data_IF_470605746619
#
_entry.id   IF_470605746619
#
_cell.length_a   1.000
_cell.length_b   1.000
_cell.length_c   1.000
_cell.angle_alpha   90.00
_cell.angle_beta   90.00
_cell.angle_gamma   90.00
#
_symmetry.space_group_name_H-M   'P 1'
#
loop_
_entity.id
_entity.type
_entity.pdbx_description
1 polymer ?
#
# COMPACT_ATOMS: atom_id res chain seq x y z
N UNK A 1 -3.91 -31.51 30.00
CA UNK A 1 -4.69 -30.51 29.82
C UNK A 1 -5.18 -30.85 28.69
N UNK A 2 -6.89 -31.36 28.72
CA UNK A 2 -7.42 -30.75 27.24
C UNK A 2 -7.43 -29.81 26.77
N UNK A 3 -7.73 -30.15 25.46
CA UNK A 3 -7.99 -28.69 24.65
C UNK A 3 -9.40 -28.04 25.02
N UNK A 4 -10.38 -28.69 25.34
CA UNK A 4 -12.21 -28.77 25.56
C UNK A 4 -11.74 -28.07 27.06
N UNK A 5 -10.92 -28.17 27.75
CA UNK A 5 -11.08 -27.49 29.29
C UNK A 5 -10.45 -25.90 29.18
N UNK A 6 -9.85 -25.86 28.14
CA UNK A 6 -9.25 -24.42 27.99
C UNK A 6 -10.26 -23.50 26.93
N UNK A 7 -11.20 -24.48 25.76
CA UNK A 7 -12.33 -23.69 25.56
C UNK A 7 -13.36 -23.43 26.65
N UNK A 8 -13.96 -24.44 27.75
CA UNK A 8 -14.76 -23.68 28.67
C UNK A 8 -13.89 -22.93 29.87
N UNK A 9 -12.47 -22.78 29.53
CA UNK A 9 -12.07 -21.51 30.63
C UNK A 9 -12.47 -20.35 29.84
N UNK A 10 -11.92 -19.98 28.47
CA UNK A 10 -11.93 -19.11 27.82
C UNK A 10 -13.54 -18.65 27.50
N UNK A 11 -14.80 -19.42 27.86
CA UNK A 11 -16.02 -19.46 27.77
C UNK A 11 -16.30 -18.73 29.26
N UNK A 12 -15.76 -19.03 30.40
CA UNK A 12 -15.74 -18.40 31.83
C UNK A 12 -15.35 -17.73 31.85
N UNK A 13 -13.91 -17.00 31.27
CA UNK A 13 -13.47 -15.78 31.76
C UNK A 13 -14.18 -14.59 30.83
N UNK A 14 -14.42 -15.26 29.44
CA UNK A 14 -15.15 -13.82 28.57
C UNK A 14 -16.45 -13.41 29.15
N UNK A 15 -17.45 -14.16 29.80
CA UNK A 15 -18.81 -13.92 30.95
C UNK A 15 -18.68 -13.45 32.14
N UNK A 16 -17.59 -13.68 32.85
CA UNK A 16 -16.82 -13.66 34.54
C UNK A 16 -18.33 -14.65 34.82
N UNK A 17 -18.58 -15.52 34.64
CA UNK A 17 -19.92 -16.12 34.64
C UNK A 17 -20.28 -18.17 34.49
N UNK A 18 -20.43 -18.43 35.29
CA UNK A 18 -20.25 -20.01 35.53
C UNK A 18 -21.54 -20.69 34.79
N UNK A 19 -22.99 -19.65 35.21
CA UNK A 19 -24.01 -20.33 34.76
C UNK A 19 -23.92 -19.82 33.40
N UNK A 20 -23.69 -18.53 32.63
CA UNK A 20 -23.70 -18.33 31.46
C UNK A 20 -22.50 -18.78 30.45
N UNK A 21 -21.62 -19.05 31.09
CA UNK A 21 -20.75 -20.33 30.22
C UNK A 21 -21.61 -21.11 29.93
N UNK A 22 -21.89 -22.01 31.32
CA UNK A 22 -22.75 -23.02 30.92
C UNK A 22 -23.92 -23.58 30.07
N UNK A 23 -24.48 -22.58 30.03
CA UNK A 23 -25.80 -21.79 29.14
C UNK A 23 -24.88 -22.30 27.16
N UNK A 24 -23.89 -21.02 26.96
CA UNK A 24 -23.31 -21.18 25.70
C UNK A 24 -22.64 -22.56 25.28
N UNK A 25 -22.03 -23.28 25.94
CA UNK A 25 -21.22 -24.64 26.03
C UNK A 25 -22.43 -25.70 25.81
N UNK A 26 -23.79 -25.94 26.40
CA UNK A 26 -25.23 -26.75 26.57
C UNK A 26 -24.50 -27.50 27.36
N UNK A 27 -23.81 -26.80 28.61
CA UNK A 27 -23.18 -27.84 29.32
C UNK A 27 -24.28 -27.43 30.81
N UNK A 28 -24.17 -28.15 31.66
CA UNK A 28 -24.60 -28.05 33.34
C UNK A 28 -23.48 -27.11 33.91
N UNK A 29 -24.08 -26.30 34.76
CA UNK A 29 -23.07 -25.16 35.57
C UNK A 29 -21.84 -26.52 36.35
N UNK A 30 -22.55 -27.49 37.05
CA UNK A 30 -21.25 -28.59 37.75
C UNK A 30 -20.66 -28.75 36.98
N UNK A 31 -20.70 -29.02 35.44
CA UNK A 31 -19.93 -29.81 34.51
C UNK A 31 -18.42 -29.02 34.17
N UNK A 32 -19.00 -27.37 34.15
CA UNK A 32 -17.98 -26.39 33.27
C UNK A 32 -17.37 -26.14 34.72
N UNK A 33 -17.83 -26.29 36.17
CA UNK A 33 -17.44 -26.04 37.25
C UNK A 33 -16.62 -27.38 37.45
N UNK A 34 -16.87 -28.35 37.00
CA UNK A 34 -15.79 -29.69 37.43
C UNK A 34 -14.22 -29.72 36.43
N UNK A 35 -14.75 -29.44 35.32
CA UNK A 35 -13.43 -28.90 33.97
C UNK A 35 -12.75 -27.69 34.16
N UNK A 36 -13.13 -26.51 34.97
CA UNK A 36 -12.24 -25.80 35.20
C UNK A 36 -11.60 -26.56 36.48
N UNK A 37 -11.76 -26.85 37.49
CA UNK A 37 -11.10 -27.46 38.96
C UNK A 37 -10.60 -28.20 37.99
N UNK A 38 -10.59 -29.44 37.42
CA UNK A 38 -9.56 -29.90 36.77
C UNK A 38 -8.27 -29.87 36.02
N UNK A 39 -8.75 -28.28 35.51
CA UNK A 39 -7.43 -27.18 35.04
C UNK A 39 -7.12 -27.15 35.89
N UNK A 40 -7.36 -26.35 36.93
CA UNK A 40 -6.78 -25.65 37.89
C UNK A 40 -6.03 -26.65 38.90
N UNK A 41 -6.28 -28.46 38.86
CA UNK A 41 -5.80 -29.18 39.91
C UNK A 41 -4.29 -29.47 38.93
N UNK A 42 -4.62 -29.51 37.16
CA UNK A 42 -3.83 -30.01 36.48
C UNK A 42 -2.37 -28.90 36.97
N UNK A 43 -2.64 -27.67 36.68
CA UNK A 43 -2.05 -26.63 36.65
C UNK A 43 -1.25 -26.01 37.87
N UNK A 44 -2.15 -26.98 39.03
CA UNK A 44 -1.46 -26.57 40.49
C UNK A 44 -1.70 -25.19 40.58
N UNK A 45 -2.69 -24.69 39.58
CA UNK A 45 -2.82 -23.21 40.01
C UNK A 45 -4.51 -22.72 40.37
N UNK A 46 -4.85 -21.72 41.00
CA UNK A 46 -6.51 -21.41 40.72
C UNK A 46 -6.18 -20.24 39.56
N UNK A 47 -7.10 -20.40 38.68
CA UNK A 47 -7.40 -19.66 37.35
C UNK A 47 -8.53 -18.57 37.52
N UNK A 48 -9.35 -18.82 38.54
CA UNK A 48 -10.32 -18.09 39.11
C UNK A 48 -10.45 -17.29 40.56
N UNK A 49 -10.60 -16.41 40.95
CA UNK A 49 -10.74 -15.99 42.61
C UNK A 49 -11.87 -15.54 42.32
N UNK A 50 -12.71 -15.95 43.31
CA UNK A 50 -14.27 -15.00 44.20
C UNK A 50 -13.70 -13.80 45.06
N UNK A 51 -14.78 -12.92 44.84
CA UNK A 51 -14.60 -11.51 45.26
C UNK A 51 -16.09 -11.96 45.66
N UNK A 52 -16.73 -12.03 47.07
CA UNK A 52 -17.83 -11.86 47.03
C UNK A 52 -18.78 -12.74 45.94
N UNK A 53 -19.59 -12.17 45.82
CA UNK A 53 -20.69 -12.75 44.57
C UNK A 53 -20.35 -12.82 42.87
N UNK A 54 -19.00 -12.18 43.03
CA UNK A 54 -18.28 -11.85 41.17
C UNK A 54 -17.46 -12.93 41.78
N UNK A 55 -16.91 -13.05 40.33
CA UNK A 55 -15.90 -14.00 40.07
C UNK A 55 -14.78 -13.23 39.57
N UNK A 56 -13.51 -13.63 39.29
CA UNK A 56 -12.54 -12.57 38.76
C UNK A 56 -10.96 -13.73 38.06
N UNK A 57 -10.56 -12.93 37.31
CA UNK A 57 -9.05 -14.30 37.14
C UNK A 57 -7.64 -13.64 38.08
N UNK A 58 -7.40 -14.93 37.78
CA UNK A 58 -6.25 -14.67 38.57
C UNK A 58 -4.80 -14.20 37.74
N UNK A 59 -3.99 -13.75 37.93
CA UNK A 59 -2.72 -13.73 37.29
C UNK A 59 -1.92 -14.51 35.96
N UNK A 60 -2.73 -16.40 36.63
CA UNK A 60 -2.10 -16.96 35.84
C UNK A 60 -3.67 -17.01 34.65
N UNK A 61 -4.71 -16.90 35.29
CA UNK A 61 -5.85 -17.11 34.51
C UNK A 61 -5.83 -15.83 32.96
N UNK A 62 -5.56 -14.45 33.89
CA UNK A 62 -4.89 -13.20 32.91
C UNK A 62 -4.23 -14.12 31.72
N UNK A 63 -3.17 -14.59 32.06
CA UNK A 63 -2.06 -15.00 30.67
C UNK A 63 -2.50 -15.97 30.16
N UNK A 64 -3.64 -17.32 31.21
CA UNK A 64 -4.15 -18.28 30.05
C UNK A 64 -5.10 -17.57 29.18
N UNK A 65 -6.18 -16.34 29.13
CA UNK A 65 -6.75 -15.91 28.44
C UNK A 65 -6.26 -15.47 26.89
N UNK A 66 -4.73 -14.48 27.69
CA UNK A 66 -3.96 -14.48 26.62
C UNK A 66 -4.00 -15.07 25.51
N UNK A 67 -3.30 -16.36 26.02
CA UNK A 67 -2.50 -17.26 25.24
C UNK A 67 -3.33 -18.66 25.14
N UNK A 68 -4.27 -18.97 25.50
CA UNK A 68 -5.27 -19.90 25.58
C UNK A 68 -5.87 -19.81 23.67
N UNK A 69 -6.42 -18.89 23.30
CA UNK A 69 -6.87 -18.92 21.82
C UNK A 69 -5.91 -19.53 20.56
N UNK A 70 -4.47 -19.53 21.00
CA UNK A 70 -3.27 -20.07 20.23
C UNK A 70 -3.68 -21.31 20.03
N UNK A 71 -3.84 -22.28 20.97
CA UNK A 71 -4.25 -23.61 21.30
C UNK A 71 -5.86 -24.25 20.65
N UNK A 72 -6.76 -23.35 20.51
CA UNK A 72 -7.87 -23.55 19.67
C UNK A 72 -7.25 -23.09 18.36
N UNK A 73 -6.80 -22.31 18.19
CA UNK A 73 -6.39 -21.88 16.49
C UNK A 73 -5.41 -23.20 16.08
N UNK A 74 -4.64 -23.61 16.94
CA UNK A 74 -3.74 -25.08 16.73
C UNK A 74 -4.74 -26.25 15.95
N UNK A 75 -5.50 -26.18 17.24
CA UNK A 75 -6.37 -27.60 16.70
C UNK A 75 -7.65 -27.68 16.05
N UNK A 76 -7.80 -26.30 15.63
CA UNK A 76 -9.08 -26.02 14.45
C UNK A 76 -8.51 -25.87 13.13
N UNK A 77 -6.70 -25.61 13.29
CA UNK A 77 -5.81 -25.86 11.86
C UNK A 77 -6.13 -27.02 11.35
N UNK A 78 -5.73 -28.33 12.32
CA UNK A 78 -5.53 -29.53 12.55
C UNK A 78 -6.45 -30.16 11.70
N UNK A 79 -7.85 -29.45 11.89
CA UNK A 79 -9.04 -30.20 11.77
C UNK A 79 -9.39 -29.89 10.60
N UNK A 80 -9.01 -28.64 10.33
CA UNK A 80 -9.15 -28.53 8.87
C UNK A 80 -8.04 -28.74 7.90
N UNK A 81 -7.30 -29.15 8.54
CA UNK A 81 -5.92 -29.83 7.24
C UNK A 81 -6.30 -31.25 7.02
N UNK A 82 -7.17 -31.89 8.18
CA UNK A 82 -7.56 -33.56 8.34
C UNK A 82 -8.67 -33.53 6.90
N UNK A 83 -9.57 -32.11 7.21
CA UNK A 83 -10.58 -32.36 6.40
C UNK A 83 -10.23 -31.62 4.88
N UNK A 84 -9.29 -31.16 4.43
CA UNK A 84 -8.47 -31.27 3.38
C UNK A 84 -8.00 -32.14 2.71
N UNK A 85 -7.16 -33.24 3.37
CA UNK A 85 -6.62 -34.42 3.04
C UNK A 85 -7.68 -35.35 2.63
N UNK A 86 -9.09 -35.62 3.43
CA UNK A 86 -10.02 -36.68 3.62
C UNK A 86 -10.78 -36.03 2.54
N UNK A 87 -11.14 -34.46 1.90
CA UNK A 87 -11.72 -34.54 0.69
C UNK A 87 -11.40 -34.43 -0.66
N UNK A 88 -9.91 -34.99 -0.88
CA UNK A 88 -8.76 -35.38 -2.13
C UNK A 88 -9.14 -34.11 -2.91
N UNK A 89 -8.11 -33.17 -2.52
CA UNK A 89 -7.91 -32.36 -3.92
C UNK A 89 -9.12 -31.43 -4.54
N UNK A 90 -10.30 -30.82 -3.60
CA UNK A 90 -10.96 -30.16 -3.91
C UNK A 90 -11.20 -29.26 -2.41
N UNK A 91 -10.39 -28.12 -2.95
CA UNK A 91 -9.91 -27.14 -2.30
C UNK A 91 -10.56 -25.63 -2.49
N UNK A 92 -11.47 -24.95 -2.10
CA UNK A 92 -11.95 -23.34 -2.21
C UNK A 92 -10.81 -22.43 -1.66
N UNK A 93 -10.38 -22.11 -2.39
CA UNK A 93 -8.72 -21.02 -2.37
C UNK A 93 -9.78 -19.94 -2.15
N UNK A 94 -9.57 -19.42 -1.20
CA UNK A 94 -10.53 -18.29 -0.34
C UNK A 94 -8.98 -17.12 -0.59
N UNK A 95 -9.47 -16.14 -1.21
CA UNK A 95 -8.64 -14.76 -1.86
C UNK A 95 -9.51 -13.53 -0.94
N UNK A 96 -8.51 -12.84 -0.42
CA UNK A 96 -8.84 -11.52 0.07
C UNK A 96 -8.54 -10.18 -1.00
N UNK A 97 -9.05 -9.23 -1.40
CA UNK A 97 -8.18 -8.36 -1.92
C UNK A 97 -9.07 -6.72 -1.55
N UNK A 98 -8.40 -5.75 -1.61
CA UNK A 98 -8.91 -4.16 -2.11
C UNK A 98 -9.61 -4.07 -3.10
N UNK A 99 -10.50 -3.30 -3.49
CA UNK A 99 -11.68 -3.10 -4.18
C UNK A 99 -10.84 -2.94 -5.76
N UNK A 100 -9.81 -1.96 -5.45
CA UNK A 100 -9.30 -1.91 -6.96
C UNK A 100 -8.77 -3.17 -7.79
N UNK A 101 -8.21 -3.83 -6.63
CA UNK A 101 -7.50 -5.38 -7.28
C UNK A 101 -8.74 -5.77 -7.71
N UNK A 102 -9.89 -6.37 -6.84
CA UNK A 102 -10.96 -6.99 -7.30
C UNK A 102 -11.47 -6.75 -8.58
N UNK A 103 -11.96 -5.31 -9.09
CA UNK A 103 -11.97 -4.70 -10.20
C UNK A 103 -11.50 -5.05 -11.40
N UNK A 104 -10.23 -4.91 -11.14
CA UNK A 104 -9.51 -4.98 -12.58
C UNK A 104 -8.02 -6.06 -12.42
N UNK A 105 -7.30 -6.32 -11.39
CA UNK A 105 -6.24 -7.09 -11.19
C UNK A 105 -6.59 -8.79 -11.51
N UNK A 106 -7.57 -8.86 -10.52
CA UNK A 106 -7.30 -10.48 -10.19
C UNK A 106 -8.17 -10.82 -10.69
N UNK A 107 -9.34 -10.50 -11.86
CA UNK A 107 -10.31 -11.43 -12.53
C UNK A 107 -9.73 -12.17 -13.99
N UNK A 108 -8.12 -11.27 -14.43
CA UNK A 108 -7.48 -12.38 -15.15
C UNK A 108 -6.74 -12.81 -14.18
N UNK A 109 -6.51 -13.00 -13.56
CA UNK A 109 -5.21 -14.13 -12.92
C UNK A 109 -6.61 -15.34 -12.59
N UNK A 110 -7.34 -14.71 -11.72
CA UNK A 110 -8.40 -16.03 -11.62
C UNK A 110 -9.05 -16.90 -12.75
N UNK A 111 -9.45 -15.87 -13.92
CA UNK A 111 -9.74 -16.33 -15.07
C UNK A 111 -8.44 -17.78 -15.44
N UNK A 112 -7.35 -17.41 -15.89
CA UNK A 112 -5.97 -18.12 -16.17
C UNK A 112 -5.89 -19.53 -14.97
N UNK A 113 -5.89 -19.23 -13.54
CA UNK A 113 -6.23 -19.88 -13.01
C UNK A 113 -7.28 -20.94 -12.84
N UNK A 114 -8.51 -20.71 -13.08
CA UNK A 114 -9.41 -21.68 -13.44
C UNK A 114 -9.03 -22.23 -14.46
N UNK A 115 -8.96 -22.00 -15.76
CA UNK A 115 -8.34 -22.56 -17.14
C UNK A 115 -7.52 -23.93 -16.60
N UNK A 116 -6.46 -23.41 -16.11
CA UNK A 116 -5.44 -24.44 -15.36
C UNK A 116 -5.59 -25.84 -14.43
N UNK A 117 -6.50 -25.18 -13.91
CA UNK A 117 -7.07 -26.28 -12.79
C UNK A 117 -8.73 -26.23 -12.28
N UNK A 118 -9.02 -26.60 -13.31
CA UNK A 118 -11.11 -26.69 -13.54
C UNK A 118 -11.56 -27.30 -12.25
N UNK A 119 -10.73 -27.93 -11.88
CA UNK A 119 -11.10 -28.93 -10.54
C UNK A 119 -11.62 -27.60 -9.00
N UNK A 120 -10.62 -26.65 -8.93
CA UNK A 120 -10.69 -25.70 -7.75
C UNK A 120 -11.48 -24.91 -7.92
N UNK A 121 -11.98 -24.60 -6.65
CA UNK A 121 -13.20 -23.62 -6.74
C UNK A 121 -12.40 -21.99 -5.91
N UNK A 122 -12.62 -21.37 -6.71
CA UNK A 122 -12.06 -19.82 -5.89
C UNK A 122 -13.40 -18.64 -5.05
N UNK A 123 -12.72 -18.33 -3.86
CA UNK A 123 -13.76 -17.57 -3.37
C UNK A 123 -13.04 -16.20 -3.20
N UNK A 124 -13.84 -15.07 -3.67
CA UNK A 124 -12.83 -13.74 -3.47
C UNK A 124 -13.99 -13.08 -2.63
N UNK A 125 -12.95 -12.02 -1.67
CA UNK A 125 -14.07 -11.22 -0.67
C UNK A 125 -13.19 -9.80 -0.60
N UNK A 126 -14.19 -8.77 -0.90
CA UNK A 126 -13.35 -7.60 -0.74
C UNK A 126 -13.43 -6.82 0.65
N UNK A 127 -12.42 -6.85 0.84
CA UNK A 127 -11.79 -5.73 2.20
C UNK A 127 -11.68 -3.94 1.75
N UNK A 128 -12.58 -3.66 2.53
CA UNK A 128 -12.43 -2.14 2.67
C UNK A 128 -11.54 -1.09 3.12
N UNK A 129 -10.58 -1.79 3.74
CA UNK A 129 -9.36 -1.12 4.48
C UNK A 129 -8.26 -2.60 4.89
N UNK A 130 -7.08 -2.24 4.82
CA UNK A 130 -6.10 -2.81 5.05
C UNK A 130 -6.05 -3.83 6.45
N UNK A 131 -6.53 -3.04 7.44
CA UNK A 131 -6.96 -3.88 8.67
C UNK A 131 -8.09 -4.80 8.73
N UNK A 132 -9.04 -4.75 7.67
CA UNK A 132 -9.97 -5.79 8.00
C UNK A 132 -9.21 -7.10 6.91
N UNK A 133 -8.55 -6.19 6.04
CA UNK A 133 -7.70 -7.80 5.42
C UNK A 133 -6.54 -8.47 5.68
N UNK A 134 -5.70 -7.62 6.50
CA UNK A 134 -4.94 -8.05 7.78
C UNK A 134 -5.71 -8.74 8.53
N UNK A 135 -7.14 -8.79 9.59
CA UNK A 135 -7.45 -9.26 10.34
C UNK A 135 -7.68 -10.52 9.40
N UNK A 136 -8.54 -10.92 8.26
CA UNK A 136 -9.20 -11.83 7.57
C UNK A 136 -8.26 -12.38 7.39
N UNK A 137 -6.75 -12.53 6.75
CA UNK A 137 -5.60 -13.29 7.08
C UNK A 137 -5.12 -13.71 8.05
N UNK A 138 -4.77 -13.51 9.32
CA UNK A 138 -4.11 -13.53 10.75
C UNK A 138 -5.36 -14.41 10.81
N UNK A 139 -6.55 -14.50 10.69
CA UNK A 139 -7.84 -15.04 11.39
C UNK A 139 -7.90 -16.15 10.56
N UNK A 140 -7.54 -16.30 9.59
CA UNK A 140 -8.03 -17.68 8.84
C UNK A 140 -8.60 -17.24 7.93
N UNK A 141 -9.21 -16.56 7.64
CA UNK A 141 -10.64 -16.11 7.11
C UNK A 141 -10.69 -16.50 5.43
N UNK A 142 -9.12 -16.10 4.73
CA UNK A 142 -9.17 -16.25 3.52
C UNK A 142 -7.29 -17.04 3.85
N UNK A 143 -7.30 -17.70 2.57
CA UNK A 143 -6.19 -18.05 2.42
C UNK A 143 -4.44 -17.27 2.16
N UNK A 144 -4.76 -16.07 0.96
CA UNK A 144 -4.38 -15.22 0.76
C UNK A 144 -4.87 -14.00 0.35
N UNK A 145 -4.32 -12.76 0.74
CA UNK A 145 -4.23 -11.47 0.62
C UNK A 145 -3.77 -11.01 -0.56
N UNK A 146 -4.53 -9.73 -1.30
CA UNK A 146 -3.65 -8.47 -2.04
C UNK A 146 -4.60 -6.84 -2.30
N UNK A 147 -2.87 -6.50 -2.10
CA UNK A 147 -3.34 -5.04 -1.65
C UNK A 147 -2.45 -4.18 -2.46
N UNK A 148 -2.32 -2.98 -2.42
CA UNK A 148 -1.90 -2.20 -2.99
C UNK A 148 -0.53 -1.14 -1.96
N UNK A 149 -1.26 -1.59 -0.60
CA UNK A 149 -0.28 -1.38 1.08
C UNK A 149 0.41 -2.67 1.28
N UNK A 150 1.88 -2.37 1.66
CA UNK A 150 3.00 -3.27 2.41
C UNK A 150 2.17 -3.47 3.89
N UNK A 151 2.57 -4.56 4.58
CA UNK A 151 2.43 -5.13 5.60
C UNK A 151 3.77 -5.63 5.69
N UNK A 152 4.29 -4.74 5.38
CA UNK A 152 6.28 -5.73 5.39
C UNK A 152 6.58 -5.93 7.29
N UNK A 153 5.88 -4.52 8.09
CA UNK A 153 6.05 -4.27 9.15
C UNK A 153 5.61 -4.77 10.24
N UNK A 154 4.42 -5.87 10.03
CA UNK A 154 3.78 -6.38 10.81
C UNK A 154 3.93 -8.02 10.88
N UNK A 155 4.05 -8.87 12.15
CA UNK A 155 5.13 -9.78 12.53
C UNK A 155 4.26 -11.15 11.72
N UNK A 156 2.86 -10.98 11.81
CA UNK A 156 2.37 -12.10 11.28
C UNK A 156 1.79 -12.27 9.79
N UNK A 157 2.57 -11.58 8.78
CA UNK A 157 2.26 -11.71 7.19
C UNK A 157 3.70 -11.68 6.64
N UNK A 158 3.59 -12.39 5.49
CA UNK A 158 4.72 -12.32 4.53
C UNK A 158 3.96 -11.69 3.74
N UNK A 159 4.76 -10.58 3.89
CA UNK A 159 4.63 -9.57 2.28
C UNK A 159 5.48 -9.58 1.24
N UNK A 160 5.02 -10.06 -0.26
CA UNK A 160 5.90 -10.33 -1.43
C UNK A 160 4.98 -8.92 -2.56
N UNK A 161 6.02 -8.59 -3.26
CA UNK A 161 5.44 -7.57 -4.17
C UNK A 161 5.45 -9.00 -5.66
N UNK A 162 4.02 -8.60 -6.40
CA UNK A 162 3.87 -9.63 -7.71
C UNK A 162 3.43 -8.85 -8.57
N UNK A 163 3.39 -7.32 -9.04
CA UNK A 163 2.95 -6.68 -9.65
C UNK A 163 3.23 -4.85 -9.65
N UNK A 164 3.10 -4.07 -10.25
CA UNK A 164 3.51 -3.05 -10.13
C UNK A 164 1.91 -2.14 -10.47
N UNK A 165 1.61 -1.08 -10.03
CA UNK A 165 0.83 -0.24 -10.03
C UNK A 165 1.36 1.40 -10.13
N UNK A 166 -0.05 1.90 -11.06
CA UNK A 166 0.41 3.09 -10.82
C UNK A 166 -0.94 4.41 -10.50
N UNK A 167 -1.15 5.54 -10.60
CA UNK A 167 -2.31 6.28 -10.02
C UNK A 167 -2.26 7.26 -10.99
N UNK A 168 -3.31 7.42 -11.64
CA UNK A 168 -4.03 8.61 -12.76
C UNK A 168 -4.87 9.54 -12.46
N UNK A 169 -5.31 10.80 -12.95
CA UNK A 169 -6.19 11.76 -13.15
C UNK A 169 -7.23 10.82 -14.15
N UNK A 170 -8.57 10.57 -13.83
CA UNK A 170 -9.81 10.32 -14.81
C UNK A 170 -10.38 11.39 -14.65
N UNK A 171 -10.88 11.84 -16.66
CA UNK A 171 -11.58 12.54 -16.72
C UNK A 171 -12.63 11.92 -17.98
N UNK A 172 -13.66 12.68 -17.98
CA UNK A 172 -14.59 12.83 -19.32
C UNK A 172 -13.88 12.96 -20.78
N UNK A 173 -13.80 12.00 -21.44
CA UNK A 173 -13.41 12.35 -22.81
C UNK A 173 -13.79 13.99 -23.30
N UNK A 174 -14.75 14.45 -22.88
CA UNK A 174 -15.40 15.71 -23.25
C UNK A 174 -15.01 17.28 -22.12
N UNK A 175 -13.94 16.17 -21.20
CA UNK A 175 -13.19 17.77 -20.01
C UNK A 175 -12.18 18.35 -20.60
N UNK A 176 -11.80 19.15 -20.29
CA UNK A 176 -11.13 20.62 -20.85
C UNK A 176 -9.67 20.39 -20.60
N UNK A 177 -9.25 19.33 -19.82
CA UNK A 177 -7.81 18.38 -19.43
C UNK A 177 -7.78 17.38 -20.54
N UNK A 178 -8.54 16.85 -20.80
CA UNK A 178 -8.60 15.51 -21.59
C UNK A 178 -7.54 15.46 -22.72
N UNK A 179 -7.48 16.97 -23.39
CA UNK A 179 -6.02 16.89 -24.43
C UNK A 179 -5.08 16.98 -23.65
N UNK A 180 -4.64 16.97 -22.04
CA UNK A 180 -3.17 17.29 -21.94
C UNK A 180 -2.65 16.19 -21.73
N UNK A 181 -1.18 16.48 -21.63
CA UNK A 181 -0.53 14.46 -21.92
C UNK A 181 0.12 14.66 -20.65
N UNK A 182 -0.16 15.48 -19.95
CA UNK A 182 0.32 15.24 -18.19
C UNK A 182 -0.05 16.54 -17.34
N UNK A 183 -0.21 16.35 -16.21
CA UNK A 183 -0.79 17.37 -15.26
C UNK A 183 0.08 17.55 -14.07
N UNK A 184 0.50 19.06 -13.42
CA UNK A 184 0.40 19.15 -11.59
C UNK A 184 -0.50 18.82 -11.17
N UNK A 185 -0.29 18.75 -9.81
CA UNK A 185 -1.59 18.04 -8.90
C UNK A 185 -1.87 19.96 -8.43
N UNK A 186 -1.37 20.95 -9.00
CA UNK A 186 -1.64 22.63 -8.46
C UNK A 186 -2.21 22.71 -9.74
N UNK A 187 -1.99 22.43 -11.16
CA UNK A 187 -2.87 22.95 -12.39
C UNK A 187 -4.61 22.41 -12.16
N UNK A 188 -4.76 21.71 -10.97
CA UNK A 188 -6.18 20.76 -11.13
C UNK A 188 -7.20 21.54 -9.66
N UNK A 189 -6.10 22.52 -8.85
CA UNK A 189 -7.17 23.19 -8.24
C UNK A 189 -8.45 23.96 -7.79
N UNK A 190 -8.73 24.20 -9.40
CA UNK A 190 -9.97 25.11 -9.92
C UNK A 190 -10.81 24.07 -10.30
N UNK A 191 -10.72 22.59 -10.37
CA UNK A 191 -11.67 21.78 -10.94
C UNK A 191 -12.29 20.70 -9.66
N UNK A 192 -13.70 20.38 -9.12
CA UNK A 192 -14.25 19.43 -8.63
C UNK A 192 -13.88 18.25 -8.71
N UNK A 193 -13.91 17.74 -7.63
CA UNK A 193 -13.19 15.93 -7.52
C UNK A 193 -13.74 14.97 -6.98
N UNK A 194 -14.11 13.82 -7.45
CA UNK A 194 -14.89 12.91 -6.70
C UNK A 194 -13.77 11.29 -6.64
N UNK A 195 -13.75 11.53 -4.70
CA UNK A 195 -13.03 10.06 -4.21
C UNK A 195 -13.66 9.33 -3.49
N UNK A 196 -12.56 8.23 -3.30
CA UNK A 196 -13.18 7.43 -2.43
C UNK A 196 -13.32 7.35 -1.48
N UNK A 197 -13.57 6.98 -0.46
CA UNK A 197 -14.00 6.67 1.22
C UNK A 197 -11.96 7.15 1.59
N UNK A 198 -12.17 7.44 2.59
CA UNK A 198 -10.48 8.21 3.22
C UNK A 198 -9.82 6.48 3.51
N UNK A 199 -10.53 5.58 3.56
CA UNK A 199 -9.70 4.55 4.00
C UNK A 199 -9.31 3.78 2.87
N UNK A 200 -9.86 4.49 1.59
CA UNK A 200 -9.62 3.54 0.09
C UNK A 200 -8.00 3.72 0.18
N UNK A 201 -7.18 2.62 -0.71
CA UNK A 201 -5.70 2.79 -0.69
C UNK A 201 -5.63 3.81 -1.84
N UNK A 202 -5.69 4.01 -3.13
CA UNK A 202 -6.10 5.39 -3.70
C UNK A 202 -6.28 6.91 -3.12
N UNK A 203 -7.24 6.67 -2.59
CA UNK A 203 -6.99 8.15 -1.59
C UNK A 203 -6.49 8.54 -0.85
N UNK A 204 -6.11 7.26 0.47
CA UNK A 204 -4.55 7.50 0.88
C UNK A 204 -3.32 7.60 0.32
N UNK A 205 -3.09 7.42 -0.79
CA UNK A 205 -2.03 7.88 -1.78
C UNK A 205 -1.94 9.24 -2.47
N UNK A 206 -3.33 9.39 -2.67
CA UNK A 206 -3.19 11.15 -3.22
C UNK A 206 -3.06 11.71 -1.91
N UNK A 207 -4.01 11.77 -1.03
CA UNK A 207 -3.77 12.53 0.57
C UNK A 207 -2.31 12.89 1.15
N UNK A 208 -1.54 11.16 1.10
CA UNK A 208 -0.30 11.73 1.68
C UNK A 208 0.30 12.47 0.51
N UNK A 209 0.44 12.11 -0.83
CA UNK A 209 1.03 13.23 -1.65
C UNK A 209 0.84 14.35 -1.81
N UNK A 210 -0.74 15.00 -1.44
CA UNK A 210 -1.22 16.23 -1.53
C UNK A 210 -0.18 16.68 -0.05
N UNK A 211 0.02 16.06 1.22
CA UNK A 211 0.46 16.71 2.02
C UNK A 211 1.89 16.78 2.31
N UNK A 212 2.55 15.98 1.18
CA UNK A 212 3.87 16.13 1.17
C UNK A 212 4.23 17.22 0.32
N UNK A 213 3.24 17.80 -0.77
CA UNK A 213 3.32 18.96 -1.36
C UNK A 213 2.74 20.48 -0.98
N UNK A 214 2.84 20.11 0.47
CA UNK A 214 1.74 20.91 0.95
C UNK A 214 0.57 21.84 0.86
N UNK A 215 -0.31 20.65 0.12
CA UNK A 215 -1.52 20.71 -0.03
C UNK A 215 -2.32 19.72 0.32
N UNK A 216 -3.74 19.63 0.91
CA UNK A 216 -4.53 19.27 1.37
C UNK A 216 -6.34 19.30 0.50
N UNK A 217 -7.02 18.13 0.29
CA UNK A 217 -8.19 18.24 0.04
C UNK A 217 -9.11 19.39 -0.34
N UNK A 218 -8.93 19.91 1.07
CA UNK A 218 -9.43 21.46 1.52
C UNK A 218 -9.06 22.93 0.63
N UNK A 219 -7.93 22.55 -0.22
CA UNK A 219 -7.73 23.43 -1.06
C UNK A 219 -8.28 23.09 -2.62
N UNK A 220 -9.58 22.52 -2.71
CA UNK A 220 -9.98 21.71 -3.65
C UNK A 220 -11.79 22.30 -3.53
N UNK A 221 -12.06 23.25 -5.02
CA UNK A 221 -13.58 23.42 -4.71
C UNK A 221 -14.61 22.88 -3.92
N UNK A 222 -14.62 21.74 -4.61
CA UNK A 222 -15.10 20.51 -4.39
C UNK A 222 -14.70 19.28 -4.06
N UNK A 223 -15.05 18.04 -3.30
CA UNK A 223 -14.64 16.87 -2.93
C UNK A 223 -15.55 16.08 -2.63
N UNK A 224 -15.92 15.70 -3.18
CA UNK A 224 -16.98 14.31 -3.40
C UNK A 224 -16.86 12.94 -3.08
N UNK A 225 -17.33 12.54 -2.22
CA UNK A 225 -16.77 11.51 -1.63
C UNK A 225 -17.85 9.94 -2.08
N UNK A 226 -17.61 8.92 -2.30
CA UNK A 226 -18.29 7.75 -2.92
C UNK A 226 -18.03 6.32 -2.91
N UNK A 227 -18.94 5.65 -2.01
CA UNK A 227 -18.26 4.18 -1.94
C UNK A 227 -18.07 2.98 -2.83
N UNK A 228 -18.14 3.08 -4.36
CA UNK A 228 -18.07 2.12 -5.06
C UNK A 228 -17.49 3.10 -6.41
N UNK A 229 -17.01 2.11 -7.17
CA UNK A 229 -16.35 2.80 -8.22
C UNK A 229 -17.54 2.92 -9.56
N UNK A 230 -17.98 2.37 -9.37
CA UNK A 230 -19.56 2.39 -10.61
C UNK A 230 -20.19 3.86 -10.42
N UNK A 231 -20.52 4.41 -8.98
CA UNK A 231 -20.97 6.11 -8.75
C UNK A 231 -19.98 6.96 -8.95
N UNK A 232 -18.35 6.72 -8.64
CA UNK A 232 -17.37 7.25 -9.14
C UNK A 232 -17.46 7.89 -10.38
N UNK A 233 -17.36 6.79 -11.60
CA UNK A 233 -17.50 6.61 -13.33
C UNK A 233 -18.65 7.30 -13.20
N UNK A 234 -19.58 7.81 -12.74
CA UNK A 234 -20.69 8.48 -13.16
C UNK A 234 -20.60 9.56 -12.84
N UNK A 235 -19.76 10.18 -11.68
CA UNK A 235 -19.37 11.15 -11.43
C UNK A 235 -18.55 11.55 -12.69
N UNK A 236 -17.29 11.36 -13.09
CA UNK A 236 -16.47 11.71 -13.93
C UNK A 236 -17.15 11.77 -15.40
N UNK A 237 -17.61 11.18 -15.81
CA UNK A 237 -18.74 11.00 -17.39
C UNK A 237 -19.66 12.48 -17.16
N UNK A 238 -20.47 12.33 -16.15
CA UNK A 238 -21.68 12.81 -16.29
C UNK A 238 -21.28 14.35 -15.97
N UNK A 239 -20.56 14.33 -14.80
CA UNK A 239 -20.41 15.81 -14.12
C UNK A 239 -19.14 16.68 -14.39
N UNK A 240 -18.40 16.52 -14.69
CA UNK A 240 -17.05 17.04 -15.08
C UNK A 240 -16.26 16.97 -13.83
N UNK A 241 -16.63 15.77 -13.17
CA UNK A 241 -15.35 15.80 -11.74
C UNK A 241 -14.47 15.15 -12.48
N UNK A 242 -12.93 15.18 -11.56
CA UNK A 242 -12.26 14.70 -11.50
C UNK A 242 -12.17 13.71 -10.85
N UNK A 243 -11.52 12.31 -11.06
CA UNK A 243 -10.69 11.47 -10.73
C UNK A 243 -9.75 10.57 -10.53
N UNK A 244 -9.55 10.12 -9.17
CA UNK A 244 -7.95 9.85 -9.00
C UNK A 244 -7.98 8.30 -8.41
N UNK A 245 -7.78 7.29 -9.16
CA UNK A 245 -7.77 6.14 -8.78
C UNK A 245 -6.65 5.50 -9.64
N UNK A 246 -5.94 4.19 -9.56
CA UNK A 246 -4.85 2.91 -10.26
C UNK A 246 -5.04 3.11 -11.90
N UNK A 247 -4.53 2.55 -12.28
CA UNK A 247 -4.42 2.02 -13.56
C UNK A 247 -5.12 0.83 -13.77
N UNK A 248 -5.29 0.44 -12.48
CA UNK A 248 -6.13 -1.18 -12.88
C UNK A 248 -7.95 -0.64 -12.58
N UNK A 249 -8.17 0.45 -11.99
CA UNK A 249 -9.79 0.90 -12.47
C UNK A 249 -10.23 1.76 -13.86
N UNK A 250 -10.97 1.27 -14.36
CA UNK A 250 -11.44 2.04 -15.31
C UNK A 250 -10.73 1.45 -17.04
N UNK A 251 -10.16 0.42 -16.05
CA UNK A 251 -9.10 0.32 -17.98
C UNK A 251 -10.30 -0.24 -19.20
N UNK A 252 -11.79 -0.80 -19.21
CA UNK A 252 -12.75 -0.87 -20.27
C UNK A 252 -13.23 0.56 -20.57
N UNK A 253 -13.04 1.03 -19.48
CA UNK A 253 -14.19 2.69 -20.03
C UNK A 253 -12.86 3.38 -20.69
N UNK A 254 -11.41 3.10 -20.17
CA UNK A 254 -10.51 3.63 -21.11
C UNK A 254 -10.06 3.45 -22.61
N UNK A 255 -10.54 2.01 -22.58
CA UNK A 255 -10.14 1.22 -24.03
C UNK A 255 -11.74 1.41 -24.43
N UNK A 256 -12.98 1.83 -24.00
CA UNK A 256 -14.03 2.25 -24.69
C UNK A 256 -13.98 4.07 -25.34
N UNK A 257 -12.71 4.23 -24.79
CA UNK A 257 -12.77 5.93 -25.25
C UNK A 257 -13.93 7.17 -24.20
N UNK A 258 -14.29 5.90 -23.47
CA UNK A 258 -15.28 7.01 -22.74
C UNK A 258 -15.17 7.68 -20.96
N UNK A 259 -13.90 7.29 -20.61
CA UNK A 259 -12.77 8.13 -20.12
C UNK A 259 -11.41 7.98 -20.15
N UNK A 260 -10.47 9.27 -19.88
CA UNK A 260 -9.52 9.66 -20.40
C UNK A 260 -8.90 9.76 -18.89
N UNK A 261 -7.58 8.22 -19.17
CA UNK A 261 -6.72 8.68 -17.98
C UNK A 261 -5.41 9.59 -18.17
N UNK A 262 -5.48 10.80 -17.62
CA UNK A 262 -4.32 11.57 -17.90
C UNK A 262 -3.17 11.31 -16.36
N UNK A 263 -1.88 11.02 -16.84
CA UNK A 263 -1.04 11.21 -15.95
C UNK A 263 -0.60 12.33 -15.03
N UNK A 264 -0.47 11.68 -13.57
CA UNK A 264 -0.07 13.49 -13.18
C UNK A 264 1.91 13.26 -12.90
N UNK A 265 2.53 14.46 -12.72
CA UNK A 265 3.56 14.51 -12.80
C UNK A 265 4.43 13.82 -11.17
N UNK A 266 3.14 14.05 -10.03
CA UNK A 266 3.76 13.99 -8.75
C UNK A 266 3.29 12.30 -8.27
N UNK A 267 2.90 11.33 -9.30
CA UNK A 267 2.27 10.07 -9.42
C UNK A 267 3.25 9.28 -10.32
N UNK A 268 4.11 9.85 -11.37
CA UNK A 268 5.15 9.18 -12.31
C UNK A 268 5.49 8.20 -11.44
N UNK A 269 5.75 8.05 -10.52
CA UNK A 269 6.50 6.41 -9.63
C UNK A 269 5.55 5.68 -9.44
N UNK A 270 5.68 4.68 -9.77
CA UNK A 270 4.68 2.95 -9.71
C UNK A 270 4.80 2.64 -8.24
N UNK A 271 3.56 2.43 -7.79
CA UNK A 271 3.23 1.02 -6.69
C UNK A 271 3.50 0.14 -7.06
N UNK A 272 3.04 -1.04 -5.93
CA UNK A 272 3.01 -2.28 -6.07
C UNK A 272 2.23 -2.67 -5.77
N UNK A 273 1.74 -4.09 -5.95
CA UNK A 273 0.67 -4.93 -5.87
C UNK A 273 1.49 -6.15 -4.73
N UNK A 274 0.82 -6.30 -3.77
CA UNK A 274 1.52 -6.88 -2.86
C UNK A 274 0.37 -8.41 -2.41
N UNK A 275 0.99 -9.43 -3.16
CA UNK A 275 0.53 -10.94 -2.06
C UNK A 275 1.11 -11.05 -0.58
N UNK A 276 -0.05 -11.04 0.05
CA UNK A 276 -0.26 -11.26 1.78
C UNK A 276 -0.44 -12.37 1.96
N UNK A 277 0.29 -13.03 2.97
CA UNK A 277 0.03 -14.66 3.28
C UNK A 277 0.49 -14.45 4.80
N UNK A 278 -0.37 -15.65 5.64
CA UNK A 278 0.51 -15.55 7.21
C UNK A 278 1.90 -16.75 7.28
N UNK A 279 2.59 -15.76 8.07
CA UNK A 279 3.98 -16.45 8.21
C UNK A 279 3.76 -18.13 8.71
N UNK A 280 4.01 -19.09 7.67
CA UNK A 280 4.33 -20.45 7.67
C UNK A 280 3.89 -20.88 6.52
N UNK A 281 3.36 -20.41 5.59
CA UNK A 281 3.11 -20.61 4.43
C UNK A 281 3.76 -20.49 3.21
N UNK A 282 4.68 -19.47 3.51
CA UNK A 282 5.70 -19.00 3.04
C UNK A 282 6.75 -19.46 2.57
N UNK A 283 7.13 -21.30 2.07
CA UNK A 283 8.00 -21.21 1.62
C UNK A 283 8.56 -21.17 0.10
N UNK A 284 8.13 -19.67 -0.42
CA UNK A 284 8.19 -18.66 -1.17
C UNK A 284 9.83 -18.90 -1.54
N UNK A 285 11.18 -19.40 -1.16
CA UNK A 285 12.50 -19.61 -1.67
C UNK A 285 12.07 -20.70 -2.27
N UNK A 286 11.21 -22.36 -2.14
CA UNK A 286 11.54 -23.17 -2.99
C UNK A 286 10.77 -23.19 -4.22
N UNK A 287 10.23 -21.91 -4.78
CA UNK A 287 9.39 -21.83 -5.99
C UNK A 287 10.29 -21.21 -6.66
N UNK A 288 11.61 -21.07 -6.90
CA UNK A 288 12.59 -20.29 -7.87
C UNK A 288 12.67 -21.18 -8.97
N UNK A 289 13.35 -20.52 -10.40
CA UNK A 289 12.78 -21.66 -11.53
C UNK A 289 14.28 -22.28 -11.87
N UNK A 290 14.91 -23.50 -10.52
CA UNK A 290 15.93 -24.31 -10.67
C UNK A 290 15.16 -25.70 -10.53
N UNK A 291 16.31 -26.32 -11.41
CA UNK A 291 15.80 -27.66 -11.92
C UNK A 291 14.47 -28.23 -10.80
N UNK A 292 13.43 -29.05 -11.97
CA UNK A 292 12.94 -30.05 -10.87
C UNK A 292 13.59 -31.35 -10.11
N UNK A 293 13.49 -31.31 -8.92
CA UNK A 293 14.35 -32.33 -8.16
C UNK A 293 12.98 -33.20 -8.16
N UNK A 294 13.57 -34.60 -8.65
CA UNK A 294 11.93 -35.30 -8.56
C UNK A 294 11.21 -35.63 -7.18
N UNK A 295 10.03 -34.92 -7.24
CA UNK A 295 8.99 -34.74 -5.90
C UNK A 295 8.08 -34.15 -6.06
N UNK A 296 8.03 -33.27 -7.70
CA UNK A 296 6.67 -32.16 -7.43
C UNK A 296 5.03 -32.31 -7.69
N UNK A 297 4.72 -33.51 -6.90
CA UNK A 297 3.19 -33.75 -7.01
C UNK A 297 2.53 -34.01 -5.74
N UNK A 298 2.58 -32.30 -5.20
CA UNK A 298 1.77 -31.82 -4.55
C UNK A 298 1.39 -30.35 -3.97
N UNK A 299 1.27 -29.66 -4.78
CA UNK A 299 1.48 -28.29 -4.52
C UNK A 299 -0.06 -27.97 -4.56
N UNK A 300 -0.40 -27.30 -2.92
CA UNK A 300 -1.77 -26.88 -2.48
C UNK A 300 -2.30 -25.93 -3.17
N UNK A 301 -3.56 -25.58 -3.59
CA UNK A 301 -4.43 -24.78 -4.34
C UNK A 301 -3.31 -23.08 -4.13
N UNK A 302 -3.09 -22.95 -3.08
CA UNK A 302 -2.55 -21.66 -2.85
C UNK A 302 -0.95 -21.52 -3.43
N UNK A 303 0.11 -22.35 -3.15
CA UNK A 303 1.40 -22.60 -3.78
C UNK A 303 0.98 -22.73 -5.60
N UNK A 304 -0.26 -23.52 -6.15
CA UNK A 304 -0.27 -23.76 -7.48
C UNK A 304 -0.70 -21.69 -7.85
N UNK A 305 -1.73 -21.02 -7.09
CA UNK A 305 -1.92 -19.93 -7.56
C UNK A 305 -0.90 -19.07 -7.51
N UNK A 306 0.05 -18.85 -6.66
CA UNK A 306 1.38 -18.08 -6.39
C UNK A 306 2.27 -18.48 -7.46
N UNK A 307 2.24 -19.73 -7.81
CA UNK A 307 3.00 -19.85 -9.27
C UNK A 307 2.31 -19.45 -10.42
N UNK A 308 1.79 -19.35 -10.72
CA UNK A 308 0.80 -18.99 -11.46
C UNK A 308 1.13 -17.01 -11.62
N UNK A 309 1.06 -16.64 -10.56
CA UNK A 309 1.85 -15.83 -10.43
C UNK A 309 3.14 -14.95 -10.85
N UNK A 310 3.94 -15.56 -10.40
CA UNK A 310 5.69 -15.55 -10.13
C UNK A 310 5.61 -15.58 -11.84
N UNK A 311 5.14 -17.04 -12.40
CA UNK A 311 5.78 -17.32 -13.83
C UNK A 311 4.67 -16.36 -14.86
N UNK A 312 4.06 -15.65 -14.11
CA UNK A 312 3.28 -14.66 -15.50
C UNK A 312 4.50 -13.12 -15.88
N UNK A 313 4.72 -13.26 -16.90
CA UNK A 313 5.55 -12.11 -17.06
C UNK A 313 4.54 -10.57 -16.56
N UNK A 314 5.35 -10.24 -15.22
CA UNK A 314 5.08 -8.56 -14.60
C UNK A 314 5.14 -7.95 -16.47
N UNK A 315 3.84 -7.71 -16.68
CA UNK A 315 3.48 -6.41 -17.69
C UNK A 315 4.67 -4.94 -17.32
N UNK A 316 5.79 -5.17 -17.98
CA UNK A 316 6.62 -3.70 -18.42
C UNK A 316 5.89 -2.86 -19.23
N UNK A 317 4.51 -2.74 -18.74
CA UNK A 317 4.12 -1.19 -19.41
C UNK A 317 5.25 -0.36 -18.47
N UNK A 318 6.24 -0.42 -19.24
CA UNK A 318 7.33 0.63 -19.08
C UNK A 318 6.28 2.01 -19.13
N UNK A 319 5.76 2.70 -18.33
CA UNK A 319 5.32 3.89 -18.91
C UNK A 319 6.04 4.14 -20.06
N UNK A 320 5.65 4.95 -21.33
CA UNK A 320 6.38 5.15 -22.39
C UNK A 320 7.63 5.82 -21.65
N UNK A 321 8.89 5.84 -22.11
CA UNK A 321 9.42 6.33 -21.23
C UNK A 321 9.70 7.95 -20.72
N UNK A 322 9.03 7.84 -19.21
CA UNK A 322 8.95 9.07 -18.71
C UNK A 322 9.91 10.22 -19.03
N UNK A 323 9.62 11.19 -20.06
CA UNK A 323 10.47 12.13 -20.05
C UNK A 323 9.90 12.94 -19.29
N UNK A 324 10.01 13.23 -17.87
CA UNK A 324 10.46 14.46 -16.99
C UNK A 324 10.60 15.71 -18.34
N UNK A 325 9.81 16.55 -18.85
CA UNK A 325 10.30 18.17 -18.94
C UNK A 325 11.08 18.51 -18.20
N UNK A 326 12.50 18.04 -18.35
CA UNK A 326 13.19 19.45 -17.52
C UNK A 326 12.60 20.50 -18.01
N UNK A 327 12.23 21.77 -16.83
CA UNK A 327 11.70 23.36 -17.27
C UNK A 327 12.56 23.49 -18.43
N UNK A 328 12.55 23.99 -19.30
CA UNK A 328 13.06 24.81 -20.14
C UNK A 328 14.00 25.61 -19.84
N UNK A 329 15.47 25.17 -19.62
CA UNK A 329 16.53 26.20 -19.26
C UNK A 329 16.66 27.29 -20.27
N UNK A 330 16.41 28.54 -19.65
CA UNK A 330 16.40 29.79 -19.94
C UNK A 330 17.99 30.21 -19.67
N UNK A 331 18.96 29.38 -20.71
CA UNK A 331 20.47 30.32 -20.24
C UNK A 331 20.52 30.93 -21.27
N UNK A 332 21.36 32.10 -21.06
CA UNK A 332 22.01 33.05 -21.87
C UNK A 332 22.13 32.19 -22.82
N UNK A 333 21.64 32.41 -23.91
CA UNK A 333 22.69 31.90 -25.66
C UNK A 333 23.45 33.42 -25.72
N UNK A 334 24.52 33.78 -25.41
CA UNK A 334 25.09 34.41 -26.67
C UNK A 334 25.44 33.67 -26.78
N UNK A 335 25.52 33.64 -28.71
CA UNK A 335 26.32 32.71 -29.69
C UNK A 335 26.17 31.02 -29.78
N UNK A 336 26.35 31.29 -30.97
CA UNK A 336 26.09 29.32 -31.87
C UNK A 336 26.11 28.67 -31.08
N UNK A 337 25.87 27.26 -31.06
CA UNK A 337 26.75 26.14 -32.05
C UNK A 337 27.98 25.75 -31.26
N UNK A 338 28.35 25.19 -30.07
CA UNK A 338 29.48 24.39 -29.65
C UNK A 338 29.01 23.15 -28.72
N UNK A 339 29.49 22.21 -28.63
CA UNK A 339 29.29 21.58 -27.16
C UNK A 339 30.23 22.38 -25.87
N UNK A 340 28.94 22.86 -25.17
CA UNK A 340 28.60 23.70 -23.90
C UNK A 340 28.73 22.76 -22.91
N UNK A 341 29.79 23.07 -22.23
CA UNK A 341 29.49 22.37 -20.75
C UNK A 341 28.61 23.32 -20.23
N UNK A 342 27.36 23.03 -19.80
CA UNK A 342 26.35 23.63 -18.70
C UNK A 342 26.74 23.94 -17.29
N UNK A 343 27.15 25.07 -16.35
CA UNK A 343 27.15 25.20 -14.93
C UNK A 343 25.45 24.83 -13.90
N UNK A 344 25.34 24.14 -13.23
CA UNK A 344 24.68 24.20 -12.72
C UNK A 344 25.02 24.45 -11.34
N UNK A 345 24.65 25.94 -10.86
CA UNK A 345 25.07 25.92 -9.45
C UNK A 345 23.58 26.11 -8.44
N UNK A 346 23.94 24.91 -7.56
CA UNK A 346 22.90 24.44 -6.46
C UNK A 346 23.30 24.63 -5.05
N UNK A 347 22.28 25.76 -4.59
CA UNK A 347 22.61 26.37 -3.19
C UNK A 347 21.95 25.28 -2.18
N UNK A 348 22.51 24.74 -1.11
CA UNK A 348 22.30 24.29 -0.07
C UNK A 348 22.37 24.66 1.40
N UNK A 349 21.20 24.46 1.75
CA UNK A 349 20.97 25.21 3.40
C UNK A 349 21.48 23.55 4.50
N UNK A 350 22.72 23.74 5.06
CA UNK A 350 23.41 22.76 5.92
C UNK A 350 22.81 22.70 7.29
N UNK A 351 21.80 24.16 8.02
CA UNK A 351 21.57 24.39 8.99
C UNK A 351 20.55 23.15 9.75
N UNK A 352 19.92 22.35 8.95
CA UNK A 352 18.78 21.16 9.57
C UNK A 352 19.15 20.11 8.84
N UNK A 353 18.75 18.85 9.80
CA UNK A 353 19.07 17.67 9.24
C UNK A 353 18.78 16.99 8.28
N UNK A 354 17.10 17.59 8.12
CA UNK A 354 16.46 17.32 7.17
C UNK A 354 17.07 17.70 5.47
N UNK A 355 17.28 19.23 5.53
CA UNK A 355 18.38 19.96 4.43
C UNK A 355 19.53 19.23 4.05
N UNK A 356 20.74 18.61 5.07
CA UNK A 356 22.06 18.44 4.71
C UNK A 356 21.23 16.59 4.66
N UNK A 357 20.21 15.88 4.92
CA UNK A 357 20.11 14.52 4.32
C UNK A 357 19.89 14.56 3.20
N UNK A 358 18.86 15.84 2.88
CA UNK A 358 18.05 15.72 1.00
C UNK A 358 19.71 16.26 0.31
N UNK A 359 20.44 17.33 0.65
CA UNK A 359 21.50 17.72 -0.36
C UNK A 359 22.23 16.78 -0.09
N UNK A 360 22.84 16.30 0.37
CA UNK A 360 24.01 15.25 0.69
C UNK A 360 23.15 14.07 -0.29
N UNK A 361 22.57 13.55 0.36
CA UNK A 361 21.66 11.71 -0.84
C UNK A 361 21.78 12.38 -2.20
N UNK A 362 21.32 13.20 -2.63
CA UNK A 362 21.24 13.73 -4.06
C UNK A 362 22.58 14.14 -4.64
N UNK A 363 23.50 14.53 -4.07
CA UNK A 363 25.17 14.70 -4.55
C UNK A 363 26.08 14.06 -4.30
N UNK A 364 25.87 12.68 -3.23
CA UNK A 364 26.65 11.05 -3.01
C UNK A 364 26.18 10.37 -3.95
N UNK A 365 25.10 10.32 -4.46
CA UNK A 365 24.42 9.36 -5.41
C UNK A 365 24.18 9.97 -6.48
N UNK A 366 24.83 11.35 -7.02
CA UNK A 366 24.65 11.76 -7.97
C UNK A 366 22.96 12.03 -9.02
N UNK A 367 22.34 11.96 -8.13
CA UNK A 367 20.82 11.47 -8.43
C UNK A 367 20.50 12.63 -9.51
N UNK A 368 21.11 13.61 -9.21
CA UNK A 368 20.54 14.92 -10.12
C UNK A 368 21.15 14.49 -11.55
N UNK A 369 22.46 14.01 -11.87
CA UNK A 369 22.93 13.23 -12.91
C UNK A 369 22.02 12.52 -13.75
N UNK A 370 21.44 11.79 -13.33
CA UNK A 370 20.35 10.64 -13.86
C UNK A 370 19.01 11.39 -14.79
N UNK A 371 18.82 12.78 -14.02
CA UNK A 371 17.51 13.32 -14.37
C UNK A 371 17.83 14.28 -15.56
N UNK A 372 19.23 14.83 -15.78
CA UNK A 372 19.25 15.87 -16.86
C UNK A 372 19.19 15.53 -18.34
N UNK A 373 18.59 16.48 -19.04
CA UNK A 373 18.10 16.37 -19.85
C UNK A 373 19.82 15.74 -21.22
N UNK A 374 19.49 15.26 -22.04
CA UNK A 374 20.31 14.40 -22.85
C UNK A 374 20.15 14.46 -24.56
N UNK A 375 18.72 14.90 -24.44
CA UNK A 375 18.00 14.68 -25.97
C UNK A 375 17.63 15.96 -26.52
N UNK A 376 17.52 16.13 -27.76
CA UNK A 376 16.91 17.22 -28.23
C UNK A 376 17.94 18.41 -28.09
N UNK A 377 17.47 19.65 -28.02
CA UNK A 377 18.58 20.52 -28.13
C UNK A 377 19.63 20.79 -26.76
N UNK A 378 19.48 19.77 -25.82
CA UNK A 378 20.67 19.27 -25.17
C UNK A 378 21.66 18.14 -25.21
N UNK A 379 21.21 17.84 -26.43
CA UNK A 379 22.07 16.59 -27.19
C UNK A 379 23.84 17.19 -27.76
N UNK A 380 24.84 16.30 -26.87
CA UNK A 380 26.09 16.89 -26.64
C UNK A 380 26.61 17.70 -25.69
N UNK A 381 24.81 18.44 -24.80
CA UNK A 381 25.69 19.00 -24.18
C UNK A 381 26.84 18.74 -22.23
N UNK A 382 27.73 18.54 -21.96
CA UNK A 382 28.21 18.25 -20.73
C UNK A 382 27.71 19.27 -19.62
N UNK A 383 27.00 18.87 -18.37
CA UNK A 383 26.71 19.55 -17.25
C UNK A 383 27.44 19.23 -16.32
N UNK A 384 27.74 20.48 -15.88
CA UNK A 384 28.74 20.56 -14.53
C UNK A 384 27.79 20.87 -13.72
N UNK A 385 27.58 20.16 -12.02
CA UNK A 385 26.84 21.09 -11.32
C UNK A 385 28.18 21.38 -9.85
N UNK A 386 27.75 22.31 -9.40
CA UNK A 386 28.29 23.10 -8.23
C UNK A 386 27.69 23.15 -7.50
N UNK A 387 27.94 22.68 -5.97
CA UNK A 387 27.22 22.79 -4.77
C UNK A 387 27.88 23.95 -3.96
N UNK A 388 26.89 24.62 -3.45
CA UNK A 388 27.47 25.91 -2.57
C UNK A 388 26.85 25.50 -0.98
N UNK A 389 26.96 25.48 -0.10
CA UNK A 389 26.59 25.45 1.04
C UNK A 389 26.48 26.81 1.88
N UNK A 390 25.40 26.98 2.02
CA UNK A 390 24.77 28.44 2.88
C UNK A 390 24.44 27.79 4.33
N UNK A 391 24.40 28.85 5.47
CA UNK A 391 24.34 28.76 6.92
C UNK A 391 22.70 28.97 7.08
N UNK A 392 21.91 29.67 5.98
CA UNK A 392 20.55 30.36 6.39
C UNK A 392 20.03 30.01 4.85
N UNK A 393 18.67 30.27 4.70
CA UNK A 393 17.94 29.87 4.00
C UNK A 393 17.86 31.70 2.98
N UNK A 394 18.03 32.39 3.53
CA UNK A 394 17.93 34.01 3.15
C UNK A 394 19.32 34.12 1.55
N UNK A 395 20.22 33.62 1.74
CA UNK A 395 21.26 34.08 0.80
C UNK A 395 20.81 32.93 -0.28
N UNK A 396 20.38 31.56 -0.06
CA UNK A 396 19.84 31.01 -1.33
C UNK A 396 18.93 31.67 -2.25
N UNK A 397 17.43 32.18 -1.49
CA UNK A 397 16.60 33.03 -1.85
C UNK A 397 17.19 34.29 -2.84
N UNK A 398 18.19 34.72 -1.98
CA UNK A 398 18.72 36.00 -2.94
C UNK A 398 19.16 35.27 -4.16
N UNK A 399 20.22 34.48 -3.84
CA UNK A 399 21.37 33.84 -5.48
C UNK A 399 19.88 33.36 -6.32
N UNK A 400 19.24 33.00 -5.83
CA UNK A 400 17.93 32.11 -6.87
C UNK A 400 17.18 33.35 -7.78
N UNK A 401 16.85 34.78 -6.54
CA UNK A 401 16.31 36.02 -7.24
C UNK A 401 17.31 36.46 -8.56
N UNK A 402 18.69 36.53 -7.74
CA UNK A 402 19.61 37.39 -8.96
C UNK A 402 20.35 35.93 -9.27
N UNK A 403 19.90 35.11 -9.79
CA UNK A 403 20.62 34.16 -11.00
C UNK A 403 21.82 33.52 -10.75
N UNK A 404 22.39 33.93 -9.57
CA UNK A 404 23.48 33.20 -9.06
C UNK A 404 23.70 31.85 -8.43
N UNK A 405 22.26 31.11 -8.60
CA UNK A 405 21.74 29.94 -8.68
C UNK A 405 20.82 29.86 -9.35
N UNK A 406 20.79 28.69 -9.43
CA UNK A 406 19.95 27.38 -10.20
C UNK A 406 18.88 26.79 -9.19
N UNK A 407 19.31 26.44 -8.57
CA UNK A 407 18.36 25.19 -7.81
C UNK A 407 18.60 25.69 -6.58
N UNK A 408 17.76 26.23 -5.18
CA UNK A 408 17.85 25.82 -4.18
C UNK A 408 17.11 24.71 -3.46
N UNK A 409 17.55 24.27 -2.14
CA UNK A 409 17.41 23.19 -1.13
C UNK A 409 17.57 23.82 0.17
N UNK A 410 16.19 23.97 0.61
CA UNK A 410 16.13 25.11 1.68
C UNK A 410 15.21 24.12 2.79
N UNK A 411 15.93 24.57 4.06
CA UNK A 411 14.92 23.66 5.42
C UNK A 411 14.13 24.98 6.10
N UNK A 412 12.94 24.87 6.12
CA UNK A 412 11.96 26.12 6.03
C UNK A 412 11.46 25.97 7.75
N UNK A 413 11.72 27.05 8.07
CA UNK A 413 10.49 27.66 9.47
C UNK A 413 10.57 28.48 8.76
N UNK A 414 9.28 29.02 8.30
CA UNK A 414 9.02 30.03 7.94
C UNK A 414 8.14 31.25 9.02
N UNK A 415 8.14 31.80 9.83
CA UNK A 415 6.98 32.56 11.18
C UNK A 415 6.42 32.91 10.01
N UNK A 416 5.20 31.94 9.57
CA UNK A 416 3.85 32.75 9.60
C UNK A 416 3.26 31.28 9.14
N UNK A 417 2.24 31.17 9.55
CA UNK A 417 1.25 29.58 9.48
C UNK A 417 1.96 28.56 9.48
N UNK A 418 1.75 27.70 10.95
CA UNK A 418 1.79 26.60 11.12
C UNK A 418 2.74 25.55 11.00
N UNK A 419 3.67 24.89 11.64
CA UNK A 419 4.67 23.78 11.55
C UNK A 419 4.50 22.85 10.71
N UNK A 420 5.65 22.73 9.64
CA UNK A 420 5.81 21.14 9.72
C UNK A 420 7.34 20.83 9.16
N UNK A 421 8.23 20.53 9.33
CA UNK A 421 9.81 20.42 8.79
C UNK A 421 9.28 19.82 7.59
N UNK A 422 9.83 20.16 5.71
CA UNK A 422 9.99 19.47 4.86
C UNK A 422 11.24 20.46 4.22
N UNK A 423 11.93 19.65 3.47
CA UNK A 423 13.21 20.49 2.84
C UNK A 423 12.55 20.45 1.29
N UNK A 424 12.50 21.69 0.73
CA UNK A 424 11.38 22.44 -0.32
C UNK A 424 12.75 22.93 -1.10
N UNK A 425 12.29 21.83 -2.45
CA UNK A 425 13.32 22.36 -3.51
C UNK A 425 12.83 23.78 -4.47
N UNK A 426 13.32 24.79 -4.47
CA UNK A 426 12.77 25.82 -5.62
C UNK A 426 13.99 26.02 -6.76
N UNK A 427 13.40 26.42 -7.42
CA UNK A 427 13.80 26.69 -8.86
C UNK A 427 13.79 28.26 -8.94
N UNK A 428 14.71 28.58 -9.62
CA UNK A 428 14.97 30.00 -10.43
C UNK A 428 13.82 30.08 -11.17
N UNK A 429 13.02 31.62 -10.92
CA UNK A 429 11.86 32.08 -11.82
C UNK A 429 11.76 31.76 -12.82
N UNK A 430 13.22 31.81 -14.14
CA UNK A 430 13.27 31.67 -15.29
C UNK A 430 13.48 30.27 -15.79
N UNK A 431 13.42 29.62 -15.34
CA UNK A 431 13.65 28.50 -15.14
C UNK A 431 12.02 27.54 -15.12
N UNK A 432 11.22 28.25 -14.61
CA UNK A 432 9.85 27.45 -14.75
C UNK A 432 8.88 28.06 -15.90
#
# INVERSE_FOLDING_TARGET
MEVYQIRVFLEVARHLSFTEAADVLNLTQPAVSAKIKSLEIELGTPLFRRLGRKIQLTDVGIFLLENGPKLIDIENDLLREIDRVKKGKSGILKIGCTSEIANGWLPKKLFNYRQQYPELQTQCSIYNSAEMLYRAIVNQEIDVGFSEISFSDVAEISTHAVDAIYYSLFVSPTHELAEKKWLSICDLQKYPWVLMPSEAPSRKVLETRLVEIGLTLLDFPQVETVDTAGLMRTYIIQGAYLGFASNLEFQLECQAGTLVSIPLQEFALSGSIFLLTPKGISNFNTLSPEKPRRGAADLNPVQRFIKLLINSPIPTIAPAAIHMRSPSFALRSTSSHRSETLTLSIGIQNGTIPSVAAGLIIQRLELLSHFLPKDGRYSGTQFQIEWQNFATGSPIVTGLHSGKLNIGILGVRIHSCSVHYLSKIMLHPLLV
#
